data_IF_584305157127
#
_entry.id   IF_584305157127
#
_cell.length_a   1.000
_cell.length_b   1.000
_cell.length_c   1.000
_cell.angle_alpha   90.00
_cell.angle_beta   90.00
_cell.angle_gamma   90.00
#
_symmetry.space_group_name_H-M   'P 1'
#
loop_
_entity.id
_entity.type
_entity.pdbx_description
1 polymer ?
#
# COMPACT_ATOMS: atom_id res chain seq x y z
N UNK A 1 -13.73 5.69 -21.09
CA UNK A 1 -13.27 6.48 -19.59
C UNK A 1 -12.30 6.18 -18.60
N UNK A 2 -10.85 6.47 -19.29
CA UNK A 2 -9.97 5.49 -18.56
C UNK A 2 -9.41 6.01 -17.36
N UNK A 3 -9.41 8.25 -16.95
CA UNK A 3 -9.13 8.93 -16.17
C UNK A 3 -9.87 8.06 -14.92
N UNK A 4 -11.31 7.99 -14.43
CA UNK A 4 -11.46 7.45 -13.63
C UNK A 4 -11.32 6.21 -13.13
N UNK A 5 -10.73 4.84 -13.17
CA UNK A 5 -10.93 3.55 -13.34
C UNK A 5 -8.77 4.08 -12.83
N UNK A 6 -8.20 4.61 -13.03
CA UNK A 6 -6.82 4.79 -13.02
C UNK A 6 -6.68 5.79 -11.45
N UNK A 7 -7.37 6.79 -11.31
CA UNK A 7 -7.38 7.34 -10.35
C UNK A 7 -7.83 6.67 -8.97
N UNK A 8 -8.99 5.89 -8.94
CA UNK A 8 -8.84 4.78 -7.91
C UNK A 8 -8.11 3.46 -7.74
N UNK A 9 -7.18 2.90 -8.56
CA UNK A 9 -6.27 2.74 -8.44
C UNK A 9 -4.99 2.91 -7.64
N UNK A 10 -4.57 4.37 -8.04
CA UNK A 10 -4.26 5.25 -7.08
C UNK A 10 -4.55 5.35 -5.60
N UNK A 11 -5.82 5.79 -5.60
CA UNK A 11 -6.50 5.91 -4.33
C UNK A 11 -6.15 4.43 -3.41
N UNK A 12 -6.48 3.33 -4.32
CA UNK A 12 -6.83 2.27 -3.21
C UNK A 12 -5.14 1.78 -2.88
N UNK A 13 -4.38 1.89 -4.28
CA UNK A 13 -2.61 1.67 -3.60
C UNK A 13 -1.98 2.79 -2.50
N UNK A 14 -2.60 3.63 -2.51
CA UNK A 14 -1.89 4.71 -1.36
C UNK A 14 -2.44 4.28 -0.13
N UNK A 15 -4.19 4.03 -0.15
CA UNK A 15 -4.59 3.76 1.24
C UNK A 15 -3.92 2.82 2.01
N UNK A 16 -3.68 1.33 0.93
CA UNK A 16 -3.61 -0.07 1.33
C UNK A 16 -1.98 0.56 1.71
N UNK A 17 -1.43 0.80 1.15
CA UNK A 17 0.39 1.93 1.63
C UNK A 17 0.59 1.87 3.01
N UNK A 18 -0.57 3.14 3.36
CA UNK A 18 -0.51 3.33 4.45
C UNK A 18 -1.39 2.53 6.09
N UNK A 19 -2.20 1.86 5.29
CA UNK A 19 -2.45 0.36 6.63
C UNK A 19 -1.41 -0.18 6.83
N UNK A 20 -0.50 -0.68 5.43
CA UNK A 20 0.37 -1.78 6.14
C UNK A 20 1.89 -0.84 6.25
N UNK A 21 2.06 0.39 6.31
CA UNK A 21 3.04 1.02 7.19
C UNK A 21 2.87 1.45 8.22
N UNK A 22 1.02 1.62 8.83
CA UNK A 22 0.76 1.75 10.23
C UNK A 22 0.70 0.47 11.04
N UNK A 23 0.84 -0.53 10.54
CA UNK A 23 0.46 -2.10 10.71
C UNK A 23 2.02 -2.58 11.31
N UNK A 24 3.50 -1.86 10.41
CA UNK A 24 4.51 -2.47 10.70
C UNK A 24 4.72 -1.48 11.99
N UNK A 25 4.45 -0.29 11.74
CA UNK A 25 4.85 0.56 12.99
C UNK A 25 4.74 -0.06 14.13
N UNK A 26 3.12 -0.47 14.15
CA UNK A 26 2.61 -1.00 15.39
C UNK A 26 2.88 -1.97 15.94
N UNK A 27 3.36 -2.89 14.79
CA UNK A 27 4.23 -4.38 15.03
C UNK A 27 5.61 -3.85 15.95
N UNK A 28 6.20 -2.85 15.29
CA UNK A 28 7.70 -2.12 15.74
C UNK A 28 7.02 -1.91 17.17
N UNK A 29 6.91 -1.34 17.51
CA UNK A 29 5.89 -0.64 18.72
C UNK A 29 5.65 -1.59 19.92
N UNK A 30 6.00 -2.96 19.56
CA UNK A 30 5.56 -3.95 20.37
C UNK A 30 3.72 -4.00 20.78
N UNK A 31 3.20 -2.99 20.64
CA UNK A 31 1.70 -2.70 21.02
C UNK A 31 1.12 -3.51 19.79
N UNK A 32 1.01 -4.75 20.45
CA UNK A 32 0.27 -6.01 19.52
C UNK A 32 -0.31 -5.75 18.10
N UNK A 33 0.56 -6.29 16.88
CA UNK A 33 -0.56 -6.66 16.05
C UNK A 33 -1.95 -6.51 15.49
N UNK A 34 -2.16 -5.92 15.15
CA UNK A 34 -3.90 -6.25 14.57
C UNK A 34 -3.99 -7.46 13.72
N UNK A 35 -3.05 -8.22 13.10
CA UNK A 35 -3.61 -9.67 13.02
C UNK A 35 -2.40 -10.52 13.84
N UNK A 36 -2.95 -11.69 14.18
CA UNK A 36 -3.04 -12.56 15.03
C UNK A 36 -1.14 -13.40 14.74
N UNK A 37 -1.23 -13.56 13.94
CA UNK A 37 -0.15 -14.01 12.78
C UNK A 37 0.59 -13.08 12.43
N UNK A 38 1.97 -12.60 13.01
CA UNK A 38 2.84 -11.74 12.68
C UNK A 38 4.42 -12.02 12.07
N UNK A 39 4.02 -12.59 10.65
CA UNK A 39 5.50 -12.48 10.10
C UNK A 39 5.17 -11.49 9.50
N UNK A 40 6.52 -10.30 10.47
CA UNK A 40 7.12 -9.42 9.71
C UNK A 40 7.59 -9.21 8.44
N UNK A 41 8.11 -10.40 7.93
CA UNK A 41 7.97 -10.63 6.55
C UNK A 41 6.85 -10.04 5.45
N UNK A 42 5.78 -10.36 5.86
CA UNK A 42 4.66 -10.44 5.40
C UNK A 42 4.40 -8.81 5.00
N UNK A 43 4.11 -8.15 6.39
CA UNK A 43 4.38 -6.86 6.22
C UNK A 43 5.16 -6.16 5.09
N UNK A 44 6.22 -6.36 5.23
CA UNK A 44 7.48 -6.17 4.81
C UNK A 44 7.16 -6.08 2.94
N UNK A 45 6.83 -7.15 2.51
CA UNK A 45 6.53 -7.27 1.23
C UNK A 45 5.24 -7.02 0.61
N UNK A 46 4.36 -6.61 1.27
CA UNK A 46 2.82 -6.08 1.17
C UNK A 46 3.72 -4.73 1.01
N UNK A 47 4.12 -4.31 1.89
CA UNK A 47 4.70 -2.26 2.10
C UNK A 47 5.30 -2.55 0.66
N UNK A 48 6.35 -2.99 0.30
CA UNK A 48 6.88 -2.82 -1.24
C UNK A 48 5.92 -3.40 -2.11
N UNK A 49 4.66 -4.39 -2.31
CA UNK A 49 4.65 -4.41 -3.36
C UNK A 49 3.13 -3.34 -3.55
N UNK A 50 2.65 -2.44 -2.67
CA UNK A 50 1.61 -1.93 -2.37
C UNK A 50 2.40 -0.39 -2.88
N UNK A 51 3.93 -0.10 -2.44
CA UNK A 51 3.97 0.67 -3.28
C UNK A 51 4.88 0.86 -4.85
N UNK A 52 5.18 -0.68 -5.28
CA UNK A 52 5.54 -0.60 -6.51
C UNK A 52 3.97 -0.71 -7.66
N UNK A 53 2.56 -0.78 -6.83
CA UNK A 53 1.52 -0.42 -7.65
C UNK A 53 1.09 0.79 -7.23
N UNK A 54 1.54 1.79 -6.00
CA UNK A 54 0.88 3.08 -6.13
C UNK A 54 2.12 3.56 -7.37
N UNK A 55 3.18 3.24 -7.31
CA UNK A 55 4.43 3.83 -8.20
C UNK A 55 3.72 3.81 -9.86
N UNK A 56 3.34 2.46 -10.25
CA UNK A 56 2.83 2.26 -11.63
C UNK A 56 1.34 2.78 -11.88
N UNK A 57 0.59 2.87 -11.01
CA UNK A 57 -0.50 3.35 -10.76
C UNK A 57 -0.29 5.34 -10.83
N UNK A 58 0.90 5.66 -10.89
CA UNK A 58 1.41 7.26 -10.88
C UNK A 58 1.94 7.08 -12.47
N UNK A 59 2.51 6.67 -12.77
CA UNK A 59 3.35 6.60 -14.00
C UNK A 59 2.06 6.14 -15.09
N UNK A 60 0.92 5.63 -15.15
CA UNK A 60 -0.27 5.51 -15.69
C UNK A 60 -1.11 6.90 -15.54
N UNK A 61 -0.94 7.49 -14.79
CA UNK A 61 -1.79 8.63 -14.04
C UNK A 61 -1.20 9.54 -15.09
N UNK A 62 0.27 9.67 -15.24
CA UNK A 62 0.96 10.64 -16.03
C UNK A 62 1.22 10.18 -17.51
N UNK A 63 0.85 9.59 -17.56
CA UNK A 63 0.61 9.13 -19.25
C UNK A 63 -0.63 9.21 -20.03
N UNK A 64 -1.83 9.74 -18.73
CA UNK A 64 -2.96 9.72 -19.34
C UNK A 64 -3.17 11.68 -19.03
N UNK A 65 -2.32 12.10 -18.73
CA UNK A 65 -2.22 13.80 -19.00
C UNK A 65 -2.02 14.29 -20.11
#
# INVERSE_FOLDING_TARGET
>A
MPRALCLSGLVIAGLVFLLFLVNLIMSLAGMGSLFRYQSLLMDIVFLVCSGTLGYLSWSTFRELK
#
